data_IF_754802777587
#
_entry.id   IF_754802777587
#
_cell.length_a   1.000
_cell.length_b   1.000
_cell.length_c   1.000
_cell.angle_alpha   90.00
_cell.angle_beta   90.00
_cell.angle_gamma   90.00
#
_symmetry.space_group_name_H-M   'P 1'
#
loop_
_entity.id
_entity.type
_entity.pdbx_description
1 polymer ?
#
# COMPACT_ATOMS: atom_id res chain seq x y z
N UNK A 1 -4.12 -1.78 -22.81
CA UNK A 1 -3.38 -1.39 -21.24
C UNK A 1 -1.78 -2.42 -21.01
N UNK A 2 -0.90 -1.63 -21.55
CA UNK A 2 0.58 -2.18 -21.32
C UNK A 2 0.55 -3.07 -19.88
N UNK A 3 0.23 -2.83 -19.18
CA UNK A 3 0.89 -3.50 -17.59
C UNK A 3 0.09 -5.49 -18.28
N UNK A 4 -1.25 -4.66 -18.22
CA UNK A 4 -2.11 -6.35 -18.34
C UNK A 4 -1.75 -7.16 -19.81
N UNK A 5 -1.48 -6.52 -20.76
CA UNK A 5 -1.17 -7.32 -21.71
C UNK A 5 0.54 -8.13 -21.56
N UNK A 6 1.84 -7.43 -20.93
CA UNK A 6 2.70 -7.38 -20.65
C UNK A 6 2.56 -8.90 -19.62
N UNK A 7 1.60 -9.47 -18.64
CA UNK A 7 1.80 -10.16 -18.12
C UNK A 7 1.63 -11.82 -18.34
N UNK A 8 1.28 -12.10 -19.79
CA UNK A 8 0.94 -13.31 -20.58
C UNK A 8 2.75 -13.63 -20.53
N UNK A 9 3.63 -12.49 -20.77
CA UNK A 9 5.33 -12.66 -21.10
C UNK A 9 5.91 -12.82 -19.91
N UNK A 10 5.70 -12.39 -18.90
CA UNK A 10 5.92 -12.47 -17.25
C UNK A 10 6.08 -13.80 -16.68
N UNK A 11 7.10 -14.00 -16.41
CA UNK A 11 7.21 -15.80 -15.56
C UNK A 11 6.68 -15.46 -14.20
N UNK A 12 6.69 -14.24 -13.78
CA UNK A 12 5.98 -14.39 -12.45
C UNK A 12 5.03 -12.56 -12.17
N UNK A 13 3.93 -12.30 -11.93
CA UNK A 13 3.94 -11.38 -10.83
C UNK A 13 2.74 -11.24 -9.91
N UNK A 14 2.93 -10.66 -9.16
CA UNK A 14 2.45 -10.44 -7.81
C UNK A 14 1.09 -9.09 -7.82
N UNK A 15 0.23 -9.28 -7.71
CA UNK A 15 -0.77 -8.23 -7.51
C UNK A 15 -1.52 -8.02 -6.10
N UNK A 16 -1.42 -6.63 -5.59
CA UNK A 16 -1.52 -6.36 -4.31
C UNK A 16 -2.58 -5.14 -4.70
N UNK A 17 -4.03 -5.45 -3.95
CA UNK A 17 -5.15 -4.39 -3.83
C UNK A 17 -5.04 -3.88 -2.29
N UNK A 18 -4.88 -3.00 -2.17
CA UNK A 18 -4.93 -2.06 -1.07
C UNK A 18 -6.76 -1.76 -0.58
N UNK A 19 -7.46 -2.34 0.16
CA UNK A 19 -8.95 -1.74 0.08
C UNK A 19 -8.80 -1.07 1.31
N UNK A 20 -9.70 -0.75 1.84
CA UNK A 20 -10.07 -0.48 3.16
C UNK A 20 -9.98 -1.40 4.58
N UNK A 21 -10.73 -2.45 4.43
CA UNK A 21 -10.56 -3.54 5.13
C UNK A 21 -9.24 -4.72 5.02
N UNK A 22 -9.17 -4.43 3.73
CA UNK A 22 -8.05 -5.91 3.53
C UNK A 22 -7.21 -5.54 2.80
N UNK A 23 -6.24 -6.59 2.92
CA UNK A 23 -4.84 -6.22 1.43
C UNK A 23 -4.95 -7.57 0.70
N UNK A 24 -5.34 -7.55 -0.03
CA UNK A 24 -5.83 -9.40 -0.94
C UNK A 24 -4.80 -9.09 -1.93
N UNK A 25 -3.88 -10.26 -1.87
CA UNK A 25 -3.13 -10.48 -3.28
C UNK A 25 -3.21 -11.89 -3.49
N UNK A 26 -2.93 -11.77 -5.26
CA UNK A 26 -2.39 -13.42 -5.95
C UNK A 26 -0.74 -13.03 -6.44
N UNK A 27 -1.15 -14.29 -7.12
CA UNK A 27 0.34 -14.28 -8.05
C UNK A 27 -0.36 -14.93 -9.36
N UNK A 28 0.30 -14.51 -10.11
CA UNK A 28 0.29 -14.74 -11.59
C UNK A 28 1.35 -15.56 -12.38
N UNK A 29 1.54 -16.51 -12.82
CA UNK A 29 2.43 -17.49 -13.27
C UNK A 29 2.13 -17.31 -14.86
N UNK A 30 3.02 -16.82 -15.47
CA UNK A 30 3.02 -16.74 -17.05
C UNK A 30 1.58 -16.95 -18.01
N UNK A 31 1.04 -15.79 -17.12
CA UNK A 31 -0.38 -15.17 -17.12
C UNK A 31 -1.85 -15.89 -16.70
N UNK A 32 -1.34 -16.42 -15.95
CA UNK A 32 -2.47 -17.26 -15.69
C UNK A 32 -2.52 -17.30 -13.59
N UNK A 33 -3.75 -17.17 -13.12
CA UNK A 33 -3.54 -17.19 -11.60
C UNK A 33 -3.53 -18.48 -10.77
N UNK A 34 -2.61 -17.99 -10.17
CA UNK A 34 -1.89 -19.00 -9.37
C UNK A 34 -2.98 -19.54 -7.71
N UNK A 35 -3.60 -19.99 -8.07
CA UNK A 35 -4.85 -20.69 -6.69
C UNK A 35 -3.70 -20.55 -5.41
N UNK A 36 -3.27 -21.23 -5.60
CA UNK A 36 -2.49 -21.97 -4.70
C UNK A 36 -1.79 -20.58 -3.59
N UNK A 37 -1.60 -19.84 -4.18
CA UNK A 37 -0.97 -18.63 -3.85
C UNK A 37 -1.41 -17.27 -3.86
N UNK A 38 -2.55 -17.74 -3.18
CA UNK A 38 -3.88 -16.17 -3.32
C UNK A 38 -3.99 -16.22 -1.88
N UNK A 39 -4.35 -15.05 -1.11
CA UNK A 39 -4.69 -14.91 0.04
C UNK A 39 -5.19 -13.43 0.54
N UNK A 40 -5.60 -13.27 2.16
CA UNK A 40 -5.95 -11.60 2.19
C UNK A 40 -5.66 -11.19 3.58
N UNK A 41 -5.02 -10.30 3.67
CA UNK A 41 -4.78 -10.04 5.20
C UNK A 41 -5.58 -8.80 5.29
N UNK A 42 -5.87 -8.65 7.05
CA UNK A 42 -7.03 -8.31 7.35
C UNK A 42 -6.28 -6.77 7.91
N UNK A 43 -5.12 -5.93 6.95
CA UNK A 43 -4.45 -4.85 6.72
C UNK A 43 -4.97 -4.07 6.01
N UNK A 44 -6.24 -3.28 5.46
CA UNK A 44 -7.10 -2.34 5.20
C UNK A 44 -6.43 -1.00 5.71
N UNK A 45 -6.33 -0.05 4.47
CA UNK A 45 -6.41 0.99 5.25
C UNK A 45 -7.03 1.91 6.51
N UNK A 46 -8.10 1.01 6.71
CA UNK A 46 -8.71 1.49 7.90
C UNK A 46 -7.89 1.08 8.92
N UNK A 47 -6.71 0.10 9.03
CA UNK A 47 -6.35 0.11 10.53
C UNK A 47 -5.29 1.43 10.35
N UNK A 48 -4.81 1.96 9.35
CA UNK A 48 -3.98 3.44 9.31
C UNK A 48 -4.11 4.09 10.24
N UNK A 49 -5.87 4.33 9.38
CA UNK A 49 -6.20 5.78 9.61
C UNK A 49 -6.49 5.80 11.39
N UNK A 50 -6.99 4.49 12.22
CA UNK A 50 -7.21 4.24 13.29
C UNK A 50 -6.40 4.50 14.15
N UNK A 51 -4.98 3.62 14.11
CA UNK A 51 -3.62 3.92 14.29
C UNK A 51 -3.10 5.40 14.24
N UNK A 52 -3.33 5.85 13.69
CA UNK A 52 -3.28 7.51 13.11
C UNK A 52 -3.32 8.90 13.80
N UNK A 53 -4.98 8.17 14.11
CA UNK A 53 -5.73 9.16 14.68
C UNK A 53 -5.93 8.88 16.18
N UNK A 54 -5.31 7.77 16.95
CA UNK A 54 -5.35 7.18 17.73
C UNK A 54 -4.22 7.64 18.60
N UNK A 55 -2.97 7.94 17.89
CA UNK A 55 -1.98 8.31 18.35
C UNK A 55 -1.45 9.89 18.27
N UNK A 56 -2.01 10.61 17.46
CA UNK A 56 -2.02 11.63 17.01
C UNK A 56 -3.21 12.20 18.81
N UNK A 57 -4.34 11.43 18.77
CA UNK A 57 -4.88 12.22 20.29
C UNK A 57 -3.99 11.93 21.38
N UNK A 58 -3.10 10.94 21.90
CA UNK A 58 -3.24 10.53 22.80
C UNK A 58 -1.47 11.38 22.72
N UNK A 59 -0.77 11.13 21.75
CA UNK A 59 0.90 11.87 22.13
C UNK A 59 0.74 13.17 21.62
N UNK A 60 -0.05 14.20 20.82
CA UNK A 60 -0.18 15.19 20.59
C UNK A 60 -1.64 16.23 21.06
N UNK A 61 -2.42 14.84 21.54
CA UNK A 61 -3.41 15.70 22.22
C UNK A 61 -4.89 16.41 20.42
N UNK A 62 -4.09 15.74 19.20
CA UNK A 62 -4.94 16.56 18.17
C UNK A 62 -5.95 15.49 17.45
N UNK A 63 -6.93 16.09 16.99
CA UNK A 63 -7.83 15.49 16.64
C UNK A 63 -8.05 15.30 15.48
N UNK A 64 -7.81 14.44 14.57
CA UNK A 64 -7.35 14.57 12.42
C UNK A 64 -8.61 13.68 12.09
N UNK A 65 -8.68 14.10 11.08
CA UNK A 65 -9.83 13.89 10.10
C UNK A 65 -9.16 13.12 9.38
N UNK A 66 -9.69 11.74 8.53
CA UNK A 66 -9.39 11.14 7.78
C UNK A 66 -9.07 11.74 6.37
N UNK A 67 -9.60 12.45 5.97
CA UNK A 67 -8.77 14.25 4.89
C UNK A 67 -7.64 14.33 5.49
N UNK A 68 -7.03 14.69 6.76
CA UNK A 68 -5.99 15.56 6.87
C UNK A 68 -4.70 15.15 6.92
N UNK A 69 -5.40 13.16 7.40
CA UNK A 69 -4.26 12.40 6.74
C UNK A 69 -4.01 11.92 5.28
N UNK A 70 -5.08 11.88 4.42
CA UNK A 70 -4.94 11.96 3.09
C UNK A 70 -4.40 12.75 2.99
N UNK A 71 -4.31 13.82 3.13
CA UNK A 71 -3.37 14.94 2.37
C UNK A 71 -1.70 14.72 2.97
N UNK A 72 -1.66 14.38 3.88
CA UNK A 72 -0.60 14.31 4.56
C UNK A 72 0.27 13.10 3.65
N UNK A 73 -0.55 12.12 3.77
CA UNK A 73 -0.20 10.93 2.88
C UNK A 73 0.16 10.82 1.63
N UNK A 74 -0.42 11.89 1.25
CA UNK A 74 0.01 12.41 -0.77
C UNK A 74 0.67 12.81 -0.84
N UNK A 75 1.02 14.27 0.04
CA UNK A 75 1.57 15.53 -0.24
C UNK A 75 3.10 15.04 0.29
N UNK A 76 3.10 14.82 1.11
CA UNK A 76 4.26 14.16 2.63
C UNK A 76 4.30 14.87 3.55
N UNK A 77 3.69 16.70 3.60
CA UNK A 77 3.57 17.61 4.34
C UNK A 77 2.37 18.55 4.26
N UNK A 78 2.80 19.53 4.77
CA UNK A 78 1.95 21.24 4.54
C UNK A 78 0.11 20.82 4.89
N UNK A 79 0.06 20.06 6.19
CA UNK A 79 -1.08 20.24 6.44
C UNK A 79 -1.05 21.11 7.23
N UNK A 80 -2.42 21.79 7.98
CA UNK A 80 -2.32 23.24 8.72
C UNK A 80 -1.74 22.56 10.24
N UNK A 81 -1.69 21.34 10.46
CA UNK A 81 -0.82 20.73 12.10
C UNK A 81 0.51 20.78 12.17
N UNK A 82 1.17 20.98 11.02
CA UNK A 82 2.65 21.63 11.23
C UNK A 82 2.97 20.24 11.23
N UNK A 83 4.62 20.09 11.46
CA UNK A 83 5.63 19.20 11.00
C UNK A 83 5.81 17.72 11.90
N UNK A 84 5.38 18.12 13.17
CA UNK A 84 4.93 16.87 14.16
C UNK A 84 4.01 15.91 13.59
N UNK A 85 2.82 16.36 13.29
CA UNK A 85 1.79 15.56 12.59
C UNK A 85 2.14 14.99 11.80
N UNK A 86 3.00 15.88 10.83
CA UNK A 86 3.18 15.27 9.26
C UNK A 86 4.06 13.84 9.79
N UNK A 87 5.06 14.48 10.31
CA UNK A 87 5.94 13.47 11.05
C UNK A 87 5.39 11.94 11.43
N UNK A 88 4.60 12.12 12.48
CA UNK A 88 3.72 10.99 12.63
C UNK A 88 3.14 10.41 12.08
N UNK A 89 2.59 10.98 11.18
CA UNK A 89 1.72 10.66 9.72
C UNK A 89 2.57 9.05 8.93
N UNK A 90 3.60 10.35 8.85
CA UNK A 90 4.59 9.42 7.85
C UNK A 90 4.90 8.42 8.23
N UNK A 91 5.87 8.45 9.87
CA UNK A 91 6.30 7.09 10.19
C UNK A 91 5.55 5.82 10.45
N UNK A 92 4.07 6.00 10.60
CA UNK A 92 2.67 5.40 10.61
C UNK A 92 2.48 4.56 9.41
N UNK A 93 2.67 5.24 8.72
CA UNK A 93 2.42 5.14 7.26
C UNK A 93 3.56 3.73 6.93
N UNK A 94 4.75 4.44 6.93
CA UNK A 94 6.24 3.96 6.58
C UNK A 94 5.37 2.43 7.16
N UNK A 95 5.93 2.17 8.62
CA UNK A 95 5.45 1.08 9.42
C UNK A 95 4.48 0.28 8.98
N UNK A 96 3.02 1.02 8.87
CA UNK A 96 2.35 0.11 7.95
C UNK A 96 2.78 -0.41 6.52
N UNK A 97 3.32 -0.05 5.85
CA UNK A 97 3.95 -0.67 4.82
C UNK A 97 4.64 -1.86 4.88
N UNK A 98 5.44 -1.20 5.76
CA UNK A 98 6.40 -2.44 5.96
C UNK A 98 5.96 -3.69 6.25
N UNK A 99 5.17 -3.82 7.58
CA UNK A 99 4.69 -4.65 7.75
C UNK A 99 3.58 -5.44 6.83
N UNK A 100 3.49 -4.79 5.61
CA UNK A 100 1.99 -5.33 4.75
C UNK A 100 2.91 -5.82 3.90
N UNK A 101 4.10 -5.45 3.54
CA UNK A 101 5.31 -6.52 2.39
C UNK A 101 6.33 -7.35 2.90
N UNK A 102 6.13 -6.93 4.61
CA UNK A 102 7.03 -8.13 5.48
C UNK A 102 6.11 -9.05 5.39
N UNK A 103 4.65 -8.90 5.65
CA UNK A 103 3.57 -10.45 5.61
C UNK A 103 3.74 -10.75 4.52
N UNK A 104 3.41 -10.28 3.21
CA UNK A 104 4.25 -10.69 1.97
C UNK A 104 5.09 -11.79 1.90
N UNK A 105 6.33 -11.05 2.00
CA UNK A 105 7.58 -11.83 2.25
C UNK A 105 7.65 -13.24 2.89
N UNK A 106 6.76 -13.26 3.78
CA UNK A 106 6.66 -14.40 4.97
C UNK A 106 5.43 -15.08 4.11
N UNK A 107 4.98 -14.62 3.31
CA UNK A 107 4.07 -16.18 2.65
C UNK A 107 4.35 -16.23 1.38
N UNK A 108 6.06 -15.87 0.63
CA UNK A 108 6.67 -16.15 0.28
C UNK A 108 6.63 -15.82 -1.08
N UNK A 109 5.78 -14.59 -0.99
CA UNK A 109 5.79 -13.74 -2.37
C UNK A 109 6.54 -12.78 -2.69
N UNK A 110 7.21 -12.97 -4.41
CA UNK A 110 8.58 -12.55 -4.53
C UNK A 110 8.54 -11.09 -4.48
N UNK A 111 8.62 -10.22 -4.03
CA UNK A 111 9.14 -8.74 -4.47
C UNK A 111 10.18 -8.31 -4.67
N UNK A 112 10.96 -8.93 -5.26
CA UNK A 112 12.38 -8.65 -5.51
C UNK A 112 12.32 -9.22 -7.40
N UNK A 113 12.08 -10.44 -7.89
CA UNK A 113 12.44 -10.21 -9.36
C UNK A 113 11.15 -10.14 -10.13
N UNK A 114 10.27 -10.54 -9.54
CA UNK A 114 8.75 -10.05 -10.67
C UNK A 114 8.65 -8.75 -10.19
N UNK A 115 7.58 -8.15 -11.18
CA UNK A 115 6.44 -7.34 -10.97
C UNK A 115 5.54 -7.26 -10.07
N UNK A 116 5.36 -6.37 -9.05
CA UNK A 116 4.35 -6.15 -8.00
C UNK A 116 3.24 -5.06 -8.63
N UNK A 117 2.18 -5.73 -8.78
CA UNK A 117 1.40 -4.26 -9.27
C UNK A 117 0.20 -3.73 -8.20
N UNK A 118 0.42 -2.70 -7.48
CA UNK A 118 -0.34 -2.38 -6.99
C UNK A 118 -1.66 -1.84 -7.66
N UNK A 119 -2.93 -2.27 -6.92
CA UNK A 119 -4.20 -1.35 -7.03
C UNK A 119 -4.98 -1.29 -6.15
N UNK A 120 -5.99 -0.53 -6.07
CA UNK A 120 -6.99 0.08 -5.12
C UNK A 120 -6.98 1.08 -4.67
N UNK A 121 -7.69 1.75 -3.75
CA UNK A 121 -7.33 3.53 -3.39
C UNK A 121 -6.16 3.38 -1.99
N UNK A 122 -5.76 1.95 -1.70
CA UNK A 122 -5.26 2.35 -0.60
C UNK A 122 -3.44 2.42 -1.31
N UNK A 123 -3.44 1.91 -2.76
CA UNK A 123 -2.12 2.06 -2.94
C UNK A 123 -1.99 3.61 -3.69
N UNK A 124 -2.81 3.55 -3.96
CA UNK A 124 -2.58 5.41 -4.83
C UNK A 124 -2.23 6.20 -3.50
N UNK A 125 -2.36 5.89 -2.44
CA UNK A 125 -2.67 6.69 -0.65
C UNK A 125 -0.92 6.12 -0.92
N UNK A 126 -0.50 5.04 -0.59
CA UNK A 126 -0.05 4.75 0.01
C UNK A 126 1.54 4.60 -1.05
N UNK A 127 1.22 4.97 -2.24
CA UNK A 127 2.69 4.94 -3.39
C UNK A 127 4.06 5.06 -2.83
N UNK A 128 4.32 6.48 -2.29
CA UNK A 128 5.60 7.20 -1.76
C UNK A 128 6.26 6.35 -0.69
N UNK A 129 4.98 5.51 0.03
CA UNK A 129 6.20 5.21 1.46
C UNK A 129 6.21 3.51 0.57
N UNK A 130 4.91 3.39 -0.64
CA UNK A 130 5.90 1.76 -0.70
C UNK A 130 6.72 1.96 -1.59
N UNK A 131 6.76 2.83 -2.42
CA UNK A 131 8.37 3.11 -3.32
C UNK A 131 9.77 3.45 -2.05
N UNK A 132 9.18 4.42 -1.24
CA UNK A 132 10.42 4.49 -0.20
C UNK A 132 10.86 3.42 0.30
N UNK A 133 10.27 2.21 0.54
CA UNK A 133 10.68 1.25 1.86
C UNK A 133 11.68 0.31 0.84
N UNK A 134 11.68 0.59 -0.12
CA UNK A 134 12.77 -0.28 -0.87
C UNK A 134 12.77 -1.93 -0.73
N UNK A 135 11.65 -2.19 -0.71
CA UNK A 135 11.40 -4.01 -0.64
C UNK A 135 10.86 -4.31 -1.89
N UNK A 136 10.69 -3.30 -2.57
CA UNK A 136 9.84 -4.02 -3.71
C UNK A 136 10.80 -3.49 -5.35
N UNK A 137 11.20 -4.62 -5.99
CA UNK A 137 12.03 -3.84 -6.89
C UNK A 137 11.81 -3.05 -7.90
N UNK A 138 10.76 -3.80 -8.38
CA UNK A 138 9.77 -3.27 -9.51
C UNK A 138 8.12 -2.78 -9.37
N UNK A 139 7.93 -2.13 -8.98
CA UNK A 139 6.70 -1.81 -7.93
C UNK A 139 5.94 -0.93 -9.38
N UNK A 140 4.51 -1.33 -9.15
CA UNK A 140 3.87 -0.78 -11.25
C UNK A 140 2.41 -0.35 -9.92
N UNK A 141 2.27 0.71 -10.00
CA UNK A 141 0.70 1.41 -9.71
C UNK A 141 -0.12 1.65 -11.06
N UNK A 142 -1.16 0.97 -10.70
CA UNK A 142 -2.41 1.08 -11.71
C UNK A 142 -3.72 2.51 -10.86
N UNK A 143 -3.42 3.40 -11.22
CA UNK A 143 -3.92 4.26 -10.67
C UNK A 143 -5.57 4.63 -11.25
N UNK A 144 -5.99 4.37 -12.56
CA UNK A 144 -6.57 4.67 -13.56
C UNK A 144 -7.81 3.85 -13.23
N UNK A 145 -7.39 2.57 -12.99
CA UNK A 145 -9.04 1.45 -12.78
C UNK A 145 -9.66 1.57 -12.28
N UNK A 146 -10.08 2.56 -11.50
CA UNK A 146 -11.83 3.12 -11.47
C UNK A 146 -11.83 4.94 -11.89
N UNK A 147 -10.63 5.16 -12.62
CA UNK A 147 -11.21 6.56 -13.07
C UNK A 147 -12.46 6.97 -14.26
N UNK A 148 -12.72 5.82 -14.66
CA UNK A 148 -13.87 5.73 -15.61
C UNK A 148 -15.38 5.57 -14.74
#
# INVERSE_FOLDING_TARGET
>A
MPVFQNLRQMPKAVIVDIGGFTADYLQIKHGEVDLSVCDSLENGVILLYNRIRSKASSDLDILLEETDVDAILLQGQGSSYGEEVAALVEYQAQEFVNDMLGALRERQFDLRTGRVIFVGGGACLLRRQIEASGKVAHPVFVEDVNAN
#
